data_IF_051593373587
#
_entry.id   IF_051593373587
#
_cell.length_a   1.000
_cell.length_b   1.000
_cell.length_c   1.000
_cell.angle_alpha   90.00
_cell.angle_beta   90.00
_cell.angle_gamma   90.00
#
_symmetry.space_group_name_H-M   'P 1'
#
loop_
_entity.id
_entity.type
_entity.pdbx_description
1 polymer ?
#
# COMPACT_ATOMS: atom_id res chain seq x y z
N UNK A 1 98.56 21.76 -14.77
CA UNK A 1 97.62 21.97 -14.79
C UNK A 1 96.93 20.82 -13.70
N UNK A 2 96.05 21.41 -13.45
CA UNK A 2 95.47 20.66 -12.48
C UNK A 2 94.61 19.03 -12.74
N UNK A 3 95.07 17.87 -11.96
CA UNK A 3 95.35 16.84 -12.84
C UNK A 3 94.28 16.03 -11.67
N UNK A 4 92.80 15.23 -12.53
CA UNK A 4 91.93 15.02 -11.60
C UNK A 4 92.73 13.64 -11.46
N UNK A 5 92.41 12.71 -10.74
CA UNK A 5 92.89 11.38 -9.68
C UNK A 5 91.99 10.50 -10.48
N UNK A 6 92.00 9.33 -10.42
CA UNK A 6 91.24 7.77 -10.76
C UNK A 6 89.99 8.22 -10.06
N UNK A 7 90.75 8.10 -8.81
CA UNK A 7 89.70 7.98 -7.48
C UNK A 7 88.45 9.22 -7.16
N UNK A 8 88.94 10.28 -8.17
CA UNK A 8 88.25 11.63 -7.96
C UNK A 8 86.80 11.48 -8.86
N UNK A 9 87.44 11.09 -9.98
CA UNK A 9 86.35 10.77 -11.14
C UNK A 9 85.85 9.66 -10.82
N UNK A 10 86.00 8.32 -10.07
CA UNK A 10 84.76 7.66 -9.66
C UNK A 10 84.08 7.90 -8.55
N UNK A 11 84.45 8.31 -7.86
CA UNK A 11 83.56 9.43 -6.77
C UNK A 11 82.21 10.55 -7.42
N UNK A 12 82.86 11.23 -8.67
CA UNK A 12 82.14 12.10 -9.79
C UNK A 12 81.16 10.66 -10.49
N UNK A 13 81.44 9.91 -10.69
CA UNK A 13 80.44 9.28 -11.49
C UNK A 13 79.63 8.17 -10.96
N UNK A 14 80.09 8.10 -9.42
CA UNK A 14 78.94 7.74 -8.06
C UNK A 14 77.80 8.64 -7.77
N UNK A 15 78.67 9.87 -7.59
CA UNK A 15 77.52 10.82 -7.58
C UNK A 15 76.22 11.62 -8.89
N UNK A 16 76.97 11.18 -9.96
CA UNK A 16 75.98 11.27 -10.95
C UNK A 16 75.24 10.20 -10.88
N UNK A 17 75.36 9.13 -10.81
CA UNK A 17 74.53 8.01 -11.02
C UNK A 17 73.19 7.84 -9.67
N UNK A 18 73.99 8.26 -8.44
CA UNK A 18 73.20 8.78 -7.52
C UNK A 18 72.46 9.73 -7.69
N UNK A 19 72.84 10.58 -8.10
CA UNK A 19 71.77 11.66 -8.74
C UNK A 19 70.84 11.49 -9.44
N UNK A 20 71.21 10.70 -10.40
CA UNK A 20 69.88 10.24 -11.45
C UNK A 20 69.14 9.27 -10.41
N UNK A 21 69.60 8.05 -9.80
CA UNK A 21 68.40 7.29 -8.88
C UNK A 21 67.67 8.49 -8.27
N UNK A 22 67.95 9.05 -7.66
CA UNK A 22 67.20 10.21 -6.84
C UNK A 22 66.42 11.02 -7.67
N UNK A 23 66.87 11.55 -8.55
CA UNK A 23 66.08 12.01 -9.89
C UNK A 23 64.06 11.15 -10.05
N UNK A 24 65.04 9.72 -10.88
CA UNK A 24 64.08 8.97 -11.34
C UNK A 24 63.01 8.66 -10.16
N UNK A 25 63.62 8.38 -8.53
CA UNK A 25 62.68 7.96 -7.26
C UNK A 25 61.33 8.85 -6.96
N UNK A 26 62.13 10.17 -7.36
CA UNK A 26 61.11 11.42 -6.86
C UNK A 26 60.28 11.71 -8.63
N UNK A 27 60.46 11.54 -9.51
CA UNK A 27 59.64 11.74 -10.85
C UNK A 27 59.15 10.86 -10.64
N UNK A 28 59.13 9.51 -10.24
CA UNK A 28 58.71 8.12 -10.24
C UNK A 28 57.46 8.43 -8.72
N UNK A 29 58.13 8.94 -7.58
CA UNK A 29 56.65 9.30 -6.30
C UNK A 29 55.99 10.38 -6.93
N UNK A 30 56.12 11.63 -7.63
CA UNK A 30 55.76 12.54 -8.34
C UNK A 30 54.52 12.01 -9.07
N UNK A 31 54.73 11.07 -10.35
CA UNK A 31 54.00 10.87 -11.24
C UNK A 31 53.46 10.01 -10.52
N UNK A 32 53.16 9.28 -9.76
CA UNK A 32 52.67 8.13 -8.94
C UNK A 32 51.35 8.98 -7.77
N UNK A 33 51.89 9.77 -7.24
CA UNK A 33 50.91 11.09 -6.38
C UNK A 33 49.77 11.28 -7.21
N UNK A 34 50.42 11.82 -8.48
CA UNK A 34 49.24 12.56 -9.36
C UNK A 34 48.11 11.64 -9.87
N UNK A 35 48.96 10.42 -10.53
CA UNK A 35 47.76 9.49 -10.62
C UNK A 35 47.18 8.65 -9.38
N UNK A 36 46.96 8.55 -8.44
CA UNK A 36 46.47 8.39 -7.29
C UNK A 36 45.31 9.33 -6.96
N UNK A 37 46.11 11.16 -6.60
CA UNK A 37 45.28 12.01 -6.80
C UNK A 37 43.74 12.42 -8.11
N UNK A 38 44.18 12.27 -8.94
CA UNK A 38 43.17 11.76 -10.21
C UNK A 38 42.37 11.12 -10.44
N UNK A 39 43.16 10.02 -9.89
CA UNK A 39 42.06 8.71 -9.55
C UNK A 39 40.75 9.13 -8.25
N UNK A 40 41.28 9.66 -7.40
CA UNK A 40 40.20 9.83 -6.17
C UNK A 40 39.40 11.17 -6.64
N UNK A 41 39.85 11.81 -7.22
CA UNK A 41 38.93 13.03 -8.00
C UNK A 41 38.46 12.55 -9.04
N UNK A 42 38.33 11.93 -9.58
CA UNK A 42 37.13 10.70 -10.80
C UNK A 42 36.37 10.20 -9.89
N UNK A 43 37.32 9.58 -8.44
CA UNK A 43 36.29 8.51 -8.01
C UNK A 43 35.39 9.61 -6.93
N UNK A 44 35.72 11.38 -6.66
CA UNK A 44 34.57 11.76 -5.97
C UNK A 44 33.80 12.00 -6.95
N UNK A 45 33.82 12.48 -7.97
CA UNK A 45 32.92 13.60 -9.56
C UNK A 45 32.17 12.04 -9.82
N UNK A 46 32.31 11.01 -9.86
CA UNK A 46 31.36 9.59 -9.71
C UNK A 46 30.36 9.58 -8.56
N UNK A 47 31.16 9.86 -7.25
CA UNK A 47 30.00 9.77 -6.56
C UNK A 47 29.37 10.78 -6.11
N UNK A 48 29.80 12.22 -6.49
CA UNK A 48 28.94 13.19 -6.52
C UNK A 48 27.67 12.85 -7.30
N UNK A 49 28.08 12.62 -8.67
CA UNK A 49 26.76 12.03 -9.56
C UNK A 49 25.77 11.08 -8.87
N UNK A 50 26.24 10.07 -8.62
CA UNK A 50 25.12 9.06 -7.97
C UNK A 50 24.29 9.67 -6.38
N UNK A 51 25.09 10.45 -5.67
CA UNK A 51 24.77 11.12 -4.78
C UNK A 51 23.63 12.10 -5.32
N UNK A 52 23.51 13.08 -6.15
CA UNK A 52 22.68 13.27 -6.91
C UNK A 52 21.18 13.09 -6.82
N UNK A 53 21.72 11.47 -7.90
CA UNK A 53 20.83 10.57 -8.72
C UNK A 53 19.91 10.07 -7.43
N UNK A 54 20.64 10.07 -6.34
CA UNK A 54 19.57 9.44 -5.28
C UNK A 54 18.91 10.17 -4.59
N UNK A 55 19.50 11.84 -4.47
CA UNK A 55 18.77 12.76 -3.86
C UNK A 55 17.51 13.53 -4.75
N UNK A 56 17.72 13.34 -5.80
CA UNK A 56 16.41 13.26 -7.07
C UNK A 56 15.52 12.13 -7.00
N UNK A 57 15.82 10.93 -6.93
CA UNK A 57 14.96 9.34 -6.63
C UNK A 57 14.38 9.94 -5.18
N UNK A 58 15.05 10.66 -4.12
CA UNK A 58 14.76 10.32 -2.79
C UNK A 58 13.29 11.34 -2.52
N UNK A 59 13.28 12.66 -3.25
CA UNK A 59 12.53 14.08 -3.40
C UNK A 59 11.34 13.26 -4.18
N UNK A 60 11.91 12.61 -5.41
CA UNK A 60 10.60 12.36 -5.89
C UNK A 60 9.90 10.89 -5.36
N UNK A 61 10.34 10.25 -4.56
CA UNK A 61 9.99 9.36 -4.22
C UNK A 61 9.27 9.87 -2.84
N UNK A 62 9.17 10.95 -1.94
CA UNK A 62 8.35 11.12 -1.11
C UNK A 62 7.21 12.06 -1.58
N UNK A 63 7.11 12.77 -3.21
CA UNK A 63 5.69 13.13 -3.69
C UNK A 63 5.42 12.66 -3.94
N UNK A 64 5.49 11.40 -4.63
CA UNK A 64 5.25 9.84 -4.71
C UNK A 64 4.07 9.44 -3.85
N UNK A 65 5.15 9.29 -2.70
CA UNK A 65 4.42 8.49 -1.51
C UNK A 65 3.44 10.09 -0.83
N UNK A 66 3.26 10.84 -0.86
CA UNK A 66 2.77 11.70 -0.63
C UNK A 66 1.40 11.69 -1.37
N UNK A 67 1.34 11.77 -2.78
CA UNK A 67 0.38 11.49 -3.69
C UNK A 67 -0.57 10.28 -2.90
N UNK A 68 -0.01 9.45 -3.03
CA UNK A 68 -0.26 7.91 -2.58
C UNK A 68 -0.93 7.78 -1.22
N UNK A 69 -0.35 8.12 -0.16
CA UNK A 69 -0.79 8.49 1.33
C UNK A 69 -2.30 9.54 1.39
N UNK A 70 -2.26 10.51 0.58
CA UNK A 70 -3.12 11.40 0.37
C UNK A 70 -4.15 10.42 -0.83
N UNK A 71 -4.49 9.46 -0.48
CA UNK A 71 -5.92 9.04 -1.09
C UNK A 71 -7.08 9.48 -0.49
N UNK A 72 -7.85 10.80 -0.73
CA UNK A 72 -9.09 10.90 -0.27
C UNK A 72 -9.59 10.33 0.95
N UNK A 73 -8.97 10.81 2.15
CA UNK A 73 -9.11 10.05 3.26
C UNK A 73 -9.06 11.06 4.14
N UNK A 74 -8.43 11.94 4.69
CA UNK A 74 -8.29 12.45 5.74
C UNK A 74 -9.42 13.80 4.85
N UNK A 75 -10.62 13.63 5.87
CA UNK A 75 -11.94 14.21 6.63
C UNK A 75 -10.99 15.11 7.89
N UNK A 76 -11.37 16.26 7.38
CA UNK A 76 -10.72 16.84 8.25
C UNK A 76 -11.33 16.56 9.87
N UNK A 77 -10.50 16.33 11.15
CA UNK A 77 -11.71 16.16 12.10
C UNK A 77 -13.25 16.99 12.29
N UNK A 78 -12.47 18.76 11.61
CA UNK A 78 -14.48 19.14 12.04
C UNK A 78 -15.13 18.86 11.21
N UNK A 79 -14.90 17.82 9.90
CA UNK A 79 -15.86 17.87 9.06
C UNK A 79 -16.68 16.55 9.85
N UNK A 80 -15.96 15.95 10.22
CA UNK A 80 -16.22 14.15 10.72
C UNK A 80 -17.35 14.59 12.32
N UNK A 81 -17.31 15.42 12.88
CA UNK A 81 -17.60 15.72 14.21
C UNK A 81 -19.43 16.54 13.55
N UNK A 82 -19.11 17.89 12.57
CA UNK A 82 -20.31 18.24 12.35
C UNK A 82 -21.22 17.51 11.52
N UNK A 83 -20.93 16.54 10.34
CA UNK A 83 -21.81 15.14 10.21
C UNK A 83 -21.93 14.03 11.35
N UNK A 84 -21.02 13.77 12.02
CA UNK A 84 -21.59 12.76 13.45
C UNK A 84 -22.59 13.75 13.99
N UNK A 85 -22.50 15.57 14.56
CA UNK A 85 -23.68 16.11 14.51
C UNK A 85 -24.90 15.90 14.32
N UNK A 86 -24.63 16.33 12.52
CA UNK A 86 -25.69 16.08 11.74
C UNK A 86 -27.04 15.19 12.13
N UNK A 87 -25.83 14.03 12.12
CA UNK A 87 -26.68 12.34 12.40
C UNK A 87 -27.32 12.25 13.56
N UNK A 88 -26.75 12.62 14.71
CA UNK A 88 -27.13 12.75 15.77
C UNK A 88 -28.69 13.19 15.99
N UNK A 89 -28.64 14.42 15.67
CA UNK A 89 -30.14 15.50 15.68
C UNK A 89 -30.85 14.66 14.78
N UNK A 90 -30.57 14.57 13.68
CA UNK A 90 -31.61 13.27 12.79
C UNK A 90 -32.14 12.05 13.06
N UNK A 91 -31.14 11.44 14.61
CA UNK A 91 -31.75 10.40 15.02
C UNK A 91 -32.34 10.93 15.60
N UNK A 92 -32.20 11.61 16.94
CA UNK A 92 -32.98 12.30 17.57
C UNK A 92 -34.69 12.88 17.37
N UNK A 93 -34.68 13.78 15.88
CA UNK A 93 -35.97 13.67 15.32
C UNK A 93 -36.85 12.38 14.80
N UNK A 94 -35.55 11.73 14.53
CA UNK A 94 -36.89 10.50 14.13
C UNK A 94 -36.98 9.53 15.20
N UNK A 95 -36.13 9.15 16.28
CA UNK A 95 -37.20 8.96 17.96
C UNK A 95 -37.84 9.57 18.18
N UNK A 96 -38.24 10.72 18.30
CA UNK A 96 -39.33 11.85 18.62
C UNK A 96 -40.56 11.59 17.62
N UNK A 97 -40.26 11.08 16.61
CA UNK A 97 -41.36 11.35 15.55
C UNK A 97 -41.65 9.90 15.44
N UNK A 98 -40.61 8.82 16.31
CA UNK A 98 -41.35 7.54 16.46
C UNK A 98 -42.40 7.55 17.33
N UNK A 99 -41.67 8.30 18.21
CA UNK A 99 -42.20 8.63 19.65
C UNK A 99 -43.80 9.02 19.82
N UNK A 100 -43.75 9.76 19.57
CA UNK A 100 -45.24 10.45 18.76
C UNK A 100 -46.41 9.41 17.68
N UNK A 101 -45.85 8.72 17.10
CA UNK A 101 -45.95 7.93 16.09
C UNK A 101 -46.83 6.54 17.20
N UNK A 102 -45.87 6.50 18.04
CA UNK A 102 -46.45 5.28 18.98
C UNK A 102 -47.04 5.81 20.20
N UNK A 103 -47.10 7.15 20.73
CA UNK A 103 -48.34 7.40 21.72
C UNK A 103 -49.72 7.70 21.01
N UNK A 104 -49.53 7.54 19.59
CA UNK A 104 -51.01 7.57 18.82
C UNK A 104 -51.09 6.08 18.27
N UNK A 105 -50.41 5.37 18.10
CA UNK A 105 -50.96 4.01 18.16
C UNK A 105 -51.24 3.01 19.60
N UNK A 106 -51.07 3.75 21.22
CA UNK A 106 -51.34 3.50 22.08
C UNK A 106 -52.73 3.99 22.14
N UNK A 107 -53.26 5.01 21.84
CA UNK A 107 -54.51 5.14 22.23
C UNK A 107 -55.83 4.31 21.22
N UNK A 108 -55.33 3.08 20.22
CA UNK A 108 -55.81 2.35 19.97
C UNK A 108 -55.89 0.59 20.17
N UNK A 109 -54.73 0.54 20.81
CA UNK A 109 -54.67 -0.92 20.99
C UNK A 109 -54.58 -1.32 22.50
N UNK A 110 -55.86 -0.79 23.07
CA UNK A 110 -56.17 -1.37 24.81
C UNK A 110 -56.54 -2.95 23.77
N UNK A 111 -55.32 -4.12 24.07
CA UNK A 111 -55.37 -4.76 24.37
C UNK A 111 -54.48 -5.83 24.39
N UNK A 112 -53.98 -6.47 24.96
CA UNK A 112 -52.64 -7.81 24.93
C UNK A 112 -50.85 -7.06 25.25
N UNK A 113 -50.94 -7.17 26.27
CA UNK A 113 -49.49 -7.78 27.07
C UNK A 113 -49.48 -8.67 27.09
N UNK A 114 -48.05 -9.25 26.35
CA UNK A 114 -46.79 -10.31 27.14
C UNK A 114 -45.48 -10.35 26.66
N UNK A 115 -44.63 -9.80 27.08
CA UNK A 115 -43.77 -10.17 27.54
C UNK A 115 -42.10 -10.48 26.71
N UNK A 116 -40.78 -9.75 26.46
CA UNK A 116 -39.75 -10.26 26.55
C UNK A 116 -39.11 -10.93 25.62
N UNK A 117 -38.20 -10.41 24.59
CA UNK A 117 -36.69 -10.95 25.36
C UNK A 117 -35.67 -11.00 23.83
N UNK A 118 -34.59 -10.06 23.97
CA UNK A 118 -33.34 -10.08 23.55
C UNK A 118 -33.30 -10.03 21.61
N UNK A 119 -33.29 -8.65 21.30
CA UNK A 119 -32.55 -8.38 19.85
C UNK A 119 -30.95 -9.27 19.50
N UNK A 120 -31.40 -10.62 19.22
CA UNK A 120 -30.62 -11.67 18.39
C UNK A 120 -30.81 -11.37 17.37
N UNK A 121 -29.85 -10.29 16.47
CA UNK A 121 -29.75 -10.21 15.04
C UNK A 121 -30.40 -10.98 14.71
N UNK A 122 -31.33 -11.03 13.92
CA UNK A 122 -32.06 -12.10 12.88
C UNK A 122 -31.12 -12.24 11.58
N UNK A 123 -30.39 -13.17 11.69
CA UNK A 123 -29.66 -14.02 10.38
C UNK A 123 -31.04 -13.96 9.52
N UNK A 124 -31.55 -12.52 8.85
CA UNK A 124 -32.50 -12.90 7.89
C UNK A 124 -31.79 -14.41 6.70
N UNK A 125 -32.48 -15.45 7.10
CA UNK A 125 -31.91 -16.47 6.34
C UNK A 125 -32.63 -15.89 4.30
N UNK A 126 -31.21 -15.78 4.14
CA UNK A 126 -31.50 -15.35 2.41
C UNK A 126 -31.26 -16.45 1.64
N UNK A 127 -32.62 -17.58 2.01
CA UNK A 127 -32.81 -19.22 1.91
C UNK A 127 -34.26 -18.73 0.95
N UNK A 128 -34.10 -18.99 -0.49
CA UNK A 128 -34.02 -18.94 -1.78
C UNK A 128 -33.85 -17.95 -2.39
N UNK A 129 -33.07 -16.47 -1.88
CA UNK A 129 -33.03 -15.49 -2.58
C UNK A 129 -31.76 -15.50 -3.79
N UNK A 130 -32.37 -14.80 -4.87
CA UNK A 130 -31.09 -14.66 -5.57
C UNK A 130 -30.11 -13.42 -5.68
N UNK A 131 -28.71 -13.65 -4.93
CA UNK A 131 -27.81 -13.00 -4.42
C UNK A 131 -26.51 -12.72 -5.45
N UNK A 132 -26.07 -11.30 -5.57
CA UNK A 132 -25.26 -11.24 -7.27
C UNK A 132 -23.73 -10.45 -5.65
N UNK A 133 -22.40 -11.31 -5.71
CA UNK A 133 -21.35 -10.94 -5.20
C UNK A 133 -20.32 -10.47 -6.59
N UNK A 134 -19.16 -9.87 -5.60
CA UNK A 134 -17.66 -9.75 -6.06
C UNK A 134 -16.90 -10.00 -5.86
N UNK A 135 -16.37 -11.33 -6.49
CA UNK A 135 -15.25 -12.06 -6.41
C UNK A 135 -13.88 -11.68 -6.88
N UNK A 136 -13.13 -11.42 -5.85
CA UNK A 136 -11.91 -10.72 -5.73
C UNK A 136 -10.38 -11.71 -6.08
N UNK A 137 -10.98 -12.60 -5.75
CA UNK A 137 -9.39 -13.91 -6.21
C UNK A 137 -10.08 -14.53 -5.79
N UNK A 138 -8.78 -16.18 -5.76
CA UNK A 138 -8.76 -17.00 -5.61
C UNK A 138 -7.09 -17.31 -5.29
N UNK A 139 -7.18 -17.49 -4.03
CA UNK A 139 -5.41 -17.90 -3.20
C UNK A 139 -5.63 -19.27 -3.16
N UNK A 140 -3.99 -19.77 -3.04
CA UNK A 140 -3.57 -21.33 -2.36
C UNK A 140 -3.07 -21.09 -1.07
N UNK A 141 -3.51 -21.53 -0.06
CA UNK A 141 -3.60 -21.50 1.14
C UNK A 141 -3.06 -20.80 1.83
N UNK A 142 -4.02 -19.37 1.50
CA UNK A 142 -3.66 -18.15 2.18
C UNK A 142 -4.99 -18.31 3.12
N UNK A 143 -5.26 -18.36 4.34
CA UNK A 143 -6.31 -18.04 5.37
C UNK A 143 -6.45 -16.76 5.53
N UNK A 144 -7.73 -16.36 5.06
CA UNK A 144 -8.47 -15.05 5.28
C UNK A 144 -9.29 -15.08 6.28
N UNK A 145 -9.27 -16.35 6.74
CA UNK A 145 -10.67 -16.64 7.62
C UNK A 145 -10.74 -15.87 9.15
N UNK A 146 -9.64 -15.24 9.37
CA UNK A 146 -9.68 -14.23 10.57
C UNK A 146 -10.70 -13.14 10.59
N UNK A 147 -10.98 -12.90 9.17
CA UNK A 147 -12.50 -11.38 8.51
C UNK A 147 -13.54 -12.42 8.59
N UNK A 148 -13.30 -13.35 8.43
CA UNK A 148 -15.15 -14.34 8.15
C UNK A 148 -16.22 -14.38 8.19
N UNK A 149 -16.42 -14.42 9.57
CA UNK A 149 -17.11 -15.06 10.37
C UNK A 149 -18.19 -13.64 10.82
N UNK A 150 -17.92 -12.74 10.65
CA UNK A 150 -18.34 -11.37 11.50
C UNK A 150 -18.64 -10.18 10.49
N UNK A 151 -18.11 -10.59 9.24
CA UNK A 151 -18.57 -9.61 7.87
C UNK A 151 -19.67 -10.33 6.88
N UNK A 152 -20.81 -10.09 7.63
CA UNK A 152 -22.20 -10.40 6.70
C UNK A 152 -21.96 -10.46 5.34
N UNK A 153 -21.11 -9.21 5.07
CA UNK A 153 -20.41 -9.00 3.45
C UNK A 153 -19.40 -9.27 2.53
N UNK A 154 -18.72 -10.36 3.79
CA UNK A 154 -17.58 -10.93 3.16
C UNK A 154 -17.78 -12.48 3.22
N UNK A 155 -17.76 -13.71 1.99
CA UNK A 155 -17.86 -14.76 2.01
C UNK A 155 -16.70 -15.50 1.41
N UNK A 156 -15.98 -16.05 2.41
CA UNK A 156 -15.44 -17.24 2.08
C UNK A 156 -15.71 -18.58 1.33
N UNK A 157 -15.44 -19.27 0.09
CA UNK A 157 -16.25 -20.36 -0.47
C UNK A 157 -14.60 -21.34 -0.39
N UNK A 158 -14.33 -22.26 0.13
CA UNK A 158 -13.94 -23.16 0.29
C UNK A 158 -13.86 -24.04 -0.48
N UNK A 159 -12.81 -24.66 -2.09
CA UNK A 159 -12.83 -24.80 -3.01
C UNK A 159 -11.42 -26.10 -3.67
N UNK A 160 -11.09 -27.32 -2.97
CA UNK A 160 -10.16 -27.88 -3.25
C UNK A 160 -8.83 -27.04 -2.52
N UNK A 161 -7.91 -27.14 -3.63
CA UNK A 161 -6.43 -26.33 -2.74
C UNK A 161 -6.58 -24.64 -2.87
N UNK A 162 -8.02 -24.63 -3.45
CA UNK A 162 -7.63 -22.81 -2.99
C UNK A 162 -9.11 -22.52 -2.73
N UNK A 163 -8.96 -21.45 -1.95
CA UNK A 163 -9.81 -20.59 -1.12
C UNK A 163 -10.33 -19.29 -2.23
N UNK A 164 -11.31 -19.35 -2.24
CA UNK A 164 -12.28 -17.75 -3.18
C UNK A 164 -12.92 -16.84 -2.44
N UNK A 165 -12.76 -15.85 -2.58
CA UNK A 165 -12.89 -14.64 -1.59
C UNK A 165 -14.22 -13.76 -2.19
N UNK A 166 -15.40 -13.37 -1.91
CA UNK A 166 -16.11 -12.44 -2.35
C UNK A 166 -16.54 -11.67 -1.69
N UNK A 167 -17.15 -10.30 -2.08
CA UNK A 167 -17.61 -9.70 -1.37
C UNK A 167 -19.09 -9.33 -1.57
N UNK A 168 -19.66 -8.64 -0.64
CA UNK A 168 -20.62 -7.84 -0.93
C UNK A 168 -22.12 -8.92 -1.54
N UNK A 169 -23.14 -8.84 -0.18
CA UNK A 169 -24.38 -9.61 -1.17
C UNK A 169 -25.43 -8.58 -1.53
N UNK A 170 -25.82 -8.64 -3.02
CA UNK A 170 -26.27 -7.33 -3.68
C UNK A 170 -27.89 -8.04 -4.18
N UNK A 171 -28.90 -7.42 -4.13
CA UNK A 171 -30.04 -7.53 -4.46
C UNK A 171 -30.07 -7.25 -6.26
N UNK A 172 -29.57 -7.01 -6.69
CA UNK A 172 -29.34 -6.63 -7.96
C UNK A 172 -28.03 -6.32 -9.25
N UNK A 173 -27.71 -6.87 -10.00
CA UNK A 173 -27.01 -7.33 -10.52
C UNK A 173 -26.09 -5.58 -10.74
N UNK A 174 -26.58 -4.58 -10.94
CA UNK A 174 -26.35 -3.53 -10.99
C UNK A 174 -25.49 -2.66 -10.01
N UNK A 175 -26.08 -3.09 -8.37
CA UNK A 175 -25.28 -2.23 -7.96
C UNK A 175 -24.25 -3.60 -7.58
N UNK A 176 -24.12 -4.90 -7.85
CA UNK A 176 -22.72 -5.27 -8.14
C UNK A 176 -21.84 -5.13 -9.31
N UNK A 177 -22.29 -4.45 -10.09
CA UNK A 177 -21.49 -3.66 -10.96
C UNK A 177 -20.67 -2.10 -10.90
N UNK A 178 -21.74 -1.43 -9.79
CA UNK A 178 -21.29 -0.18 -9.38
C UNK A 178 -19.43 -0.44 -8.23
N UNK A 179 -20.43 -1.75 -7.32
CA UNK A 179 -19.03 -2.10 -6.55
C UNK A 179 -18.02 -2.69 -6.99
N UNK A 180 -18.33 -3.49 -7.73
CA UNK A 180 -17.33 -3.83 -8.76
C UNK A 180 -16.14 -3.15 -9.30
N UNK A 181 -16.54 -1.78 -10.16
CA UNK A 181 -16.10 -0.97 -10.49
C UNK A 181 -15.00 0.07 -9.39
N UNK A 182 -15.43 0.14 -8.10
CA UNK A 182 -15.02 0.65 -6.78
C UNK A 182 -13.50 0.06 -6.89
N UNK A 183 -14.02 -1.56 -6.41
CA UNK A 183 -12.92 -2.65 -6.48
C UNK A 183 -11.77 -2.36 -7.45
N UNK A 184 -12.21 -2.41 -8.93
CA UNK A 184 -11.31 -2.77 -9.71
C UNK A 184 -10.61 -0.70 -9.38
N UNK A 185 -11.18 0.19 -9.19
CA UNK A 185 -10.37 1.38 -8.97
C UNK A 185 -9.40 1.35 -7.48
N UNK A 186 -9.47 0.41 -6.40
CA UNK A 186 -8.62 0.16 -5.71
C UNK A 186 -7.78 -0.87 -6.19
N UNK A 187 -7.62 -1.37 -7.42
CA UNK A 187 -6.77 -2.08 -7.22
C UNK A 187 -6.52 -3.48 -7.75
N UNK A 188 -7.95 -4.04 -7.36
CA UNK A 188 -8.68 -5.19 -7.80
C UNK A 188 -8.60 -5.54 -9.07
N UNK A 189 -7.61 -5.63 -10.14
CA UNK A 189 -8.49 -5.79 -11.37
C UNK A 189 -9.27 -6.98 -11.89
N UNK A 190 -8.57 -8.25 -11.72
CA UNK A 190 -9.52 -9.69 -11.84
C UNK A 190 -10.98 -9.43 -11.07
N UNK A 191 -11.93 -8.54 -10.49
CA UNK A 191 -12.55 -8.62 -9.85
C UNK A 191 -13.70 -9.28 -10.86
N UNK A 192 -14.32 -9.82 -10.27
CA UNK A 192 -15.65 -10.38 -11.36
C UNK A 192 -17.07 -10.62 -10.42
N UNK A 193 -18.17 -10.83 -11.29
CA UNK A 193 -19.38 -10.78 -10.47
C UNK A 193 -19.91 -12.38 -10.66
N UNK A 194 -20.42 -12.90 -9.48
CA UNK A 194 -21.03 -14.22 -9.51
C UNK A 194 -22.08 -14.63 -9.04
N UNK A 195 -23.59 -14.87 -8.99
CA UNK A 195 -24.84 -14.83 -8.55
C UNK A 195 -24.69 -16.00 -7.92
N UNK A 196 -25.13 -16.39 -6.67
CA UNK A 196 -25.62 -16.95 -5.70
C UNK A 196 -26.75 -17.44 -5.00
N UNK A 197 -27.53 -18.50 -4.72
CA UNK A 197 -28.92 -18.75 -4.49
C UNK A 197 -28.46 -20.22 -3.45
N UNK A 198 -28.72 -20.12 -2.49
CA UNK A 198 -28.72 -20.84 -1.09
C UNK A 198 -27.32 -21.29 -0.98
N UNK A 199 -26.58 -20.60 -0.76
CA UNK A 199 -25.04 -20.06 -0.58
C UNK A 199 -24.70 -20.70 -1.40
N UNK A 200 -25.10 -21.73 -2.78
CA UNK A 200 -23.96 -22.14 -3.65
C UNK A 200 -23.99 -21.54 -5.10
N UNK A 201 -22.61 -21.03 -6.17
CA UNK A 201 -23.04 -20.06 -7.37
C UNK A 201 -23.82 -20.72 -8.14
N UNK A 202 -24.67 -20.07 -8.99
CA UNK A 202 -25.32 -19.95 -10.08
C UNK A 202 -24.44 -19.86 -11.43
N UNK A 203 -23.75 -19.03 -11.40
CA UNK A 203 -23.13 -18.10 -12.88
C UNK A 203 -22.63 -17.37 -12.77
N UNK A 204 -21.40 -17.14 -13.30
CA UNK A 204 -20.31 -16.06 -13.45
C UNK A 204 -21.79 -14.54 -14.65
N UNK A 205 -21.82 -13.58 -14.06
CA UNK A 205 -22.62 -12.83 -14.61
C UNK A 205 -21.54 -11.90 -15.80
N UNK A 206 -20.11 -11.48 -15.08
CA UNK A 206 -19.56 -10.96 -15.82
C UNK A 206 -18.53 -11.04 -15.43
N UNK A 207 -17.50 -11.25 -16.27
CA UNK A 207 -15.80 -11.63 -16.08
C UNK A 207 -15.36 -10.62 -17.33
N UNK A 208 -14.21 -10.20 -17.27
CA UNK A 208 -13.45 -9.36 -18.24
C UNK A 208 -12.13 -9.41 -17.43
#
# INVERSE_FOLDING_TARGET
MPYISDDELLDFQVQIDEAKEEKRVSNYTHTKALRDEQENARKFKIATIILGIIALLGVAGTVYFMKFSTSDGMISKSESNKQSAMLKNKITELEETIKNLSMDQEINASENEIDNQDNELEKASLQDELVYAVQIGAFEEKDLSLYSDKFVNFKEIKAGSFNKYALGNFASLSEAKKFRRELVRLGFRGAFIASYQNGKRIKIEEAW
#
